data_IF_562132353558
#
_entry.id   IF_562132353558
#
_cell.length_a   1.000
_cell.length_b   1.000
_cell.length_c   1.000
_cell.angle_alpha   90.00
_cell.angle_beta   90.00
_cell.angle_gamma   90.00
#
_symmetry.space_group_name_H-M   'P 1'
#
loop_
_entity.id
_entity.type
_entity.pdbx_description
1 polymer ?
#
# COMPACT_ATOMS: atom_id res chain seq x y z
N UNK A 1 4.98 -22.61 -17.36
CA UNK A 1 3.94 -21.03 -16.65
C UNK A 1 3.38 -21.61 -15.94
N UNK A 2 4.13 -20.86 -14.22
CA UNK A 2 3.18 -21.23 -13.07
C UNK A 2 1.87 -20.44 -13.39
N UNK A 3 0.70 -21.06 -13.76
CA UNK A 3 -0.71 -20.34 -14.10
C UNK A 3 -0.67 -19.53 -12.79
N UNK A 4 -0.64 -17.91 -12.58
CA UNK A 4 -0.78 -16.94 -11.92
C UNK A 4 -1.81 -16.78 -11.78
N UNK A 5 -2.41 -17.27 -10.35
CA UNK A 5 -4.34 -17.53 -9.82
C UNK A 5 -4.79 -15.98 -9.79
N UNK A 6 -6.09 -15.55 -9.81
CA UNK A 6 -6.57 -14.53 -9.94
C UNK A 6 -6.54 -14.10 -7.89
N UNK A 7 -6.00 -12.95 -7.88
CA UNK A 7 -6.39 -12.25 -6.41
C UNK A 7 -7.33 -12.60 -5.73
N UNK A 8 -7.31 -13.16 -4.18
CA UNK A 8 -7.85 -13.14 -3.55
C UNK A 8 -8.36 -12.36 -2.60
N UNK A 9 -7.68 -11.09 -2.82
CA UNK A 9 -8.16 -10.08 -1.55
C UNK A 9 -9.75 -10.07 -1.07
N UNK A 10 -10.66 -10.10 -2.18
CA UNK A 10 -11.62 -10.29 -1.18
C UNK A 10 -12.45 -10.80 -0.09
N UNK A 11 -11.53 -12.59 -0.24
CA UNK A 11 -11.32 -12.92 0.97
C UNK A 11 -10.73 -12.76 2.24
N UNK A 12 -9.27 -12.42 1.92
CA UNK A 12 -8.23 -11.68 2.69
C UNK A 12 -8.98 -10.00 3.76
N UNK A 13 -9.81 -9.79 2.75
CA UNK A 13 -10.77 -8.49 3.13
C UNK A 13 -11.71 -8.78 4.23
N UNK A 14 -12.55 -9.91 3.87
CA UNK A 14 -13.54 -10.29 4.97
C UNK A 14 -12.57 -10.93 5.95
N UNK A 15 -11.86 -11.60 6.02
CA UNK A 15 -11.11 -11.88 6.99
C UNK A 15 -10.41 -10.70 8.21
N UNK A 16 -10.08 -9.67 7.38
CA UNK A 16 -9.15 -8.78 8.56
C UNK A 16 -10.66 -7.66 9.51
N UNK A 17 -12.16 -8.19 8.47
CA UNK A 17 -13.41 -7.55 8.87
C UNK A 17 -13.65 -8.39 10.08
N UNK A 18 -13.77 -9.49 10.09
CA UNK A 18 -13.68 -10.78 11.25
C UNK A 18 -12.93 -10.32 12.35
N UNK A 19 -11.70 -10.07 11.94
CA UNK A 19 -10.97 -10.22 13.12
C UNK A 19 -11.17 -8.45 13.47
N UNK A 20 -12.09 -7.41 13.16
CA UNK A 20 -12.15 -5.81 13.95
C UNK A 20 -13.60 -6.53 14.66
N UNK A 21 -14.32 -7.45 13.77
CA UNK A 21 -15.88 -7.44 14.41
C UNK A 21 -14.98 -8.19 16.21
N UNK A 22 -14.36 -8.89 15.64
CA UNK A 22 -13.80 -9.55 17.54
C UNK A 22 -13.22 -8.78 18.26
N UNK A 23 -12.45 -7.50 17.48
CA UNK A 23 -11.71 -6.63 18.36
C UNK A 23 -12.83 -5.65 18.56
N UNK A 24 -13.77 -5.63 18.15
CA UNK A 24 -15.08 -4.86 18.37
C UNK A 24 -16.11 -5.36 19.84
N UNK A 25 -15.87 -6.56 19.32
CA UNK A 25 -16.74 -7.25 20.60
C UNK A 25 -15.86 -7.00 21.50
N UNK A 26 -14.57 -7.33 21.57
CA UNK A 26 -13.57 -7.14 23.13
C UNK A 26 -13.47 -6.07 23.65
N UNK A 27 -13.34 -5.20 22.95
CA UNK A 27 -12.92 -3.77 23.11
C UNK A 27 -14.33 -2.91 23.84
N UNK A 28 -15.23 -2.94 22.75
CA UNK A 28 -16.54 -2.74 22.79
C UNK A 28 -16.96 -0.98 22.35
N UNK A 29 -15.34 -0.90 21.18
CA UNK A 29 -15.59 0.28 19.82
C UNK A 29 -14.57 -0.12 18.74
N UNK A 30 -14.56 0.15 17.85
CA UNK A 30 -13.21 0.15 16.91
C UNK A 30 -12.63 1.21 17.16
N UNK A 31 -11.28 0.94 16.57
CA UNK A 31 -9.95 1.63 16.41
C UNK A 31 -10.31 2.36 15.22
N UNK A 32 -9.52 3.28 15.13
CA UNK A 32 -8.97 4.16 13.79
C UNK A 32 -8.17 3.48 12.95
N UNK A 33 -8.52 3.21 11.84
CA UNK A 33 -7.59 2.34 11.10
C UNK A 33 -8.47 3.00 9.48
N UNK A 34 -7.14 2.24 8.69
CA UNK A 34 -7.49 2.82 7.06
C UNK A 34 -7.15 1.34 6.23
N UNK A 35 -7.66 1.35 5.29
CA UNK A 35 -7.50 0.16 3.87
C UNK A 35 -6.42 1.22 2.85
N UNK A 36 -5.24 0.86 3.20
CA UNK A 36 -4.34 1.24 1.82
C UNK A 36 -3.84 0.56 0.65
N UNK A 37 -2.46 0.94 1.18
CA UNK A 37 -1.25 0.03 0.07
C UNK A 37 -1.71 -0.36 -1.30
N UNK A 38 -1.27 -1.63 -1.92
CA UNK A 38 -1.43 -2.44 -3.01
C UNK A 38 -2.72 -2.32 -3.97
N UNK A 39 -3.60 -3.30 -3.09
CA UNK A 39 -4.82 -3.44 -3.05
C UNK A 39 -5.71 -2.09 -2.86
N UNK A 40 -5.72 -1.53 -2.38
CA UNK A 40 -6.58 0.28 -2.06
C UNK A 40 -6.40 0.61 -3.13
N UNK A 41 -5.24 0.57 -3.69
CA UNK A 41 -4.77 1.57 -5.49
C UNK A 41 -4.94 1.11 -6.24
N UNK A 42 -5.39 -0.63 -5.99
CA UNK A 42 -6.06 -1.66 -7.70
C UNK A 42 -7.28 -1.36 -7.62
N UNK A 43 -7.89 -1.49 -6.25
CA UNK A 43 -9.12 -1.03 -6.38
C UNK A 43 -9.95 0.64 -7.17
N UNK A 44 -8.99 1.12 -6.81
CA UNK A 44 -9.53 2.56 -7.27
C UNK A 44 -8.88 3.23 -8.92
N UNK A 45 -7.40 2.63 -9.16
CA UNK A 45 -7.26 3.15 -11.06
C UNK A 45 -6.77 1.69 -11.71
N UNK A 46 -7.41 0.40 -11.07
CA UNK A 46 -6.69 -0.79 -11.84
C UNK A 46 -5.41 -0.63 -12.44
N UNK A 47 -4.47 -0.85 -12.34
CA UNK A 47 -3.22 -0.56 -12.73
C UNK A 47 -2.40 -2.00 -12.81
N UNK A 48 -2.64 -2.60 -11.96
CA UNK A 48 -1.80 -4.00 -11.85
C UNK A 48 -2.98 -5.31 -10.57
N UNK A 49 -2.80 -6.18 -11.05
CA UNK A 49 -3.48 -7.09 -9.92
C UNK A 49 -1.97 -6.76 -8.36
N UNK A 50 -2.86 -7.01 -6.88
CA UNK A 50 -2.52 -6.61 -5.91
C UNK A 50 -2.99 -7.93 -5.18
N UNK A 51 -2.39 -8.80 -4.12
CA UNK A 51 -2.74 -9.70 -3.69
C UNK A 51 -3.22 -9.40 -1.74
N UNK A 52 -1.98 -8.64 -1.65
CA UNK A 52 -1.94 -8.82 -0.13
C UNK A 52 -3.32 -7.64 0.11
N UNK A 53 -3.83 -7.55 1.68
CA UNK A 53 -4.17 -6.15 2.18
C UNK A 53 -3.46 -5.62 3.03
N UNK A 54 -3.39 -4.47 2.73
CA UNK A 54 -2.53 -3.62 3.96
C UNK A 54 -3.29 -2.67 4.67
N UNK A 55 -3.49 -2.66 6.00
CA UNK A 55 -4.43 -1.74 6.87
C UNK A 55 -3.60 -1.03 7.63
N UNK A 56 -3.69 0.22 7.67
CA UNK A 56 -2.80 1.21 8.58
C UNK A 56 -3.60 1.62 9.88
N UNK A 57 -2.78 1.48 10.95
CA UNK A 57 -3.51 1.71 12.32
C UNK A 57 -2.50 3.17 13.01
N UNK A 58 -2.91 3.95 13.86
CA UNK A 58 -2.14 5.03 14.37
C UNK A 58 -2.19 4.71 15.58
N UNK A 59 -2.39 3.43 16.87
CA UNK A 59 -2.08 3.32 17.87
C UNK A 59 -1.17 2.35 18.06
N UNK A 60 0.14 1.94 18.25
CA UNK A 60 0.73 -0.02 18.16
C UNK A 60 0.07 -0.69 19.32
N UNK A 61 -0.46 -0.18 20.15
CA UNK A 61 -1.14 -0.75 21.71
C UNK A 61 -2.59 -1.96 20.76
N UNK A 62 -2.73 -1.39 19.92
CA UNK A 62 -3.73 -2.01 19.08
C UNK A 62 -3.33 -3.27 18.52
N UNK A 63 -2.09 -3.54 17.99
CA UNK A 63 -1.80 -4.44 17.54
C UNK A 63 -1.62 -6.27 18.06
N UNK A 64 -1.82 -6.23 19.46
CA UNK A 64 -1.73 -7.70 19.76
C UNK A 64 -3.36 -8.07 19.99
N UNK A 65 -4.37 -7.51 20.05
CA UNK A 65 -5.73 -7.18 20.10
C UNK A 65 -6.04 -7.79 18.41
N UNK A 66 -5.53 -7.61 17.53
CA UNK A 66 -5.85 -8.13 16.05
C UNK A 66 -5.46 -9.37 15.57
N UNK A 67 -4.10 -9.84 16.59
CA UNK A 67 -3.65 -11.06 16.52
C UNK A 67 -4.11 -12.31 17.01
N UNK A 68 -5.32 -12.98 16.37
CA UNK A 68 -5.78 -14.34 16.49
C UNK A 68 -5.35 -15.45 17.51
N UNK A 69 -3.85 -15.77 16.89
CA UNK A 69 -2.62 -16.50 17.91
C UNK A 69 -2.88 -16.48 19.17
N UNK A 70 -2.48 -14.76 19.79
CA UNK A 70 -2.44 -14.69 20.93
C UNK A 70 -3.94 -13.92 21.57
N UNK A 71 -4.83 -13.71 21.25
CA UNK A 71 -6.24 -13.55 21.41
C UNK A 71 -7.06 -14.63 21.45
N UNK A 72 -6.60 -15.62 20.87
CA UNK A 72 -7.37 -17.32 21.15
C UNK A 72 -8.66 -17.29 20.46
N UNK A 73 -9.52 -16.33 19.54
CA UNK A 73 -10.61 -16.44 18.47
C UNK A 73 -10.58 -17.19 17.43
N UNK A 74 -11.28 -17.85 16.98
CA UNK A 74 -11.06 -18.38 15.83
C UNK A 74 -11.76 -17.64 14.88
N UNK A 75 -11.00 -17.25 13.90
CA UNK A 75 -11.69 -17.14 12.64
C UNK A 75 -12.14 -18.25 11.41
N UNK A 76 -13.31 -17.71 10.23
CA UNK A 76 -13.05 -18.73 8.94
C UNK A 76 -12.10 -19.15 8.82
N UNK A 77 -11.46 -18.71 8.19
CA UNK A 77 -9.63 -19.39 7.88
C UNK A 77 -9.11 -19.21 8.75
N UNK A 78 -8.03 -19.83 9.39
CA UNK A 78 -6.74 -19.44 10.46
C UNK A 78 -5.31 -19.02 9.43
N UNK A 79 -5.18 -17.93 9.80
CA UNK A 79 -3.62 -17.62 9.32
C UNK A 79 -2.37 -19.16 9.49
N UNK A 80 -2.09 -19.41 8.30
CA UNK A 80 -0.66 -20.43 8.11
C UNK A 80 0.52 -20.08 8.53
N UNK A 81 0.51 -18.76 9.09
CA UNK A 81 1.65 -17.99 9.62
C UNK A 81 1.41 -16.61 10.26
N UNK A 82 2.31 -16.50 11.71
CA UNK A 82 1.88 -15.06 12.39
C UNK A 82 3.60 -14.61 12.30
N UNK A 83 3.66 -12.96 11.97
CA UNK A 83 4.74 -12.56 12.39
C UNK A 83 4.48 -10.97 12.72
N UNK A 84 5.35 -10.86 13.94
CA UNK A 84 4.95 -10.01 14.60
C UNK A 84 6.04 -8.91 14.83
N UNK A 85 6.54 -7.75 14.79
CA UNK A 85 7.84 -7.08 15.76
C UNK A 85 7.23 -6.23 17.04
N UNK A 86 6.09 -6.92 17.41
CA UNK A 86 5.14 -6.15 18.77
C UNK A 86 5.18 -4.83 18.84
N UNK A 87 5.32 -3.52 17.29
CA UNK A 87 5.35 -2.16 17.59
C UNK A 87 4.79 -1.90 16.55
N UNK A 88 5.64 -2.24 15.05
CA UNK A 88 5.42 -1.65 14.09
C UNK A 88 4.08 -2.53 12.86
N UNK A 89 4.24 -3.70 13.55
CA UNK A 89 3.45 -4.77 12.47
C UNK A 89 3.13 -5.73 12.97
N UNK A 90 1.70 -6.51 12.15
CA UNK A 90 1.12 -7.74 12.55
C UNK A 90 0.71 -8.22 11.31
N UNK A 91 1.46 -9.28 10.58
CA UNK A 91 1.85 -9.81 9.49
C UNK A 91 1.02 -11.33 9.87
N UNK A 92 0.05 -11.89 8.90
CA UNK A 92 -0.94 -12.99 8.71
C UNK A 92 -1.06 -13.29 7.56
N UNK A 93 -0.44 -13.85 7.18
CA UNK A 93 -0.25 -15.26 5.89
C UNK A 93 -0.84 -15.99 5.68
N UNK A 94 -1.88 -16.38 4.51
CA UNK A 94 -2.67 -17.55 4.43
C UNK A 94 -1.87 -17.64 2.71
N UNK A 95 -1.49 -19.22 2.89
CA UNK A 95 -1.32 -19.79 1.75
C UNK A 95 -2.48 -19.49 0.57
N UNK A 96 -1.51 -19.82 -0.46
CA UNK A 96 -2.35 -20.12 -1.72
C UNK A 96 -3.32 -18.40 -1.89
N UNK A 97 -3.83 -17.50 -0.74
CA UNK A 97 -4.37 -16.24 -0.43
C UNK A 97 -3.77 -14.86 -1.12
N UNK A 98 -2.52 -14.90 0.28
CA UNK A 98 -1.77 -13.59 0.23
C UNK A 98 -1.69 -13.28 2.02
N UNK A 99 -1.20 -11.80 1.94
CA UNK A 99 -0.78 -11.63 3.19
C UNK A 99 -2.01 -10.38 3.63
N UNK A 100 -2.70 -10.43 5.28
CA UNK A 100 -2.74 -9.26 6.07
C UNK A 100 -1.89 -8.40 6.46
N UNK A 101 -1.81 -7.24 6.12
CA UNK A 101 -0.66 -6.83 6.60
C UNK A 101 -1.35 -5.68 8.04
N UNK A 102 -1.29 -5.90 9.29
CA UNK A 102 -1.57 -4.37 9.81
C UNK A 102 -0.29 -3.78 10.37
N UNK A 103 -0.47 -2.33 9.66
CA UNK A 103 0.44 -1.58 9.71
C UNK A 103 0.53 -0.35 10.34
N UNK A 104 1.22 -0.25 12.11
CA UNK A 104 1.34 1.20 12.78
C UNK A 104 2.07 2.01 11.91
N UNK A 105 1.13 3.10 11.24
CA UNK A 105 1.95 4.47 10.47
C UNK A 105 0.68 5.23 10.41
N UNK A 106 1.69 6.56 10.88
CA UNK A 106 0.84 7.79 10.65
C UNK A 106 0.59 8.23 9.13
N UNK A 107 -0.90 8.73 8.95
CA UNK A 107 -0.61 9.77 7.84
C UNK A 107 0.26 10.81 7.60
N UNK A 108 0.51 10.81 6.12
CA UNK A 108 1.65 11.75 6.00
C UNK A 108 0.81 12.80 5.46
N UNK A 109 -0.56 13.01 4.65
CA UNK A 109 -1.28 14.28 4.35
C UNK A 109 -2.69 14.26 5.24
N UNK A 110 -3.15 15.71 4.81
CA UNK A 110 -3.93 16.40 5.86
C UNK A 110 -5.41 15.66 5.66
N UNK A 111 -5.23 15.14 4.14
CA UNK A 111 -6.34 14.29 3.73
C UNK A 111 -6.13 12.80 3.27
N UNK A 112 -5.90 12.13 4.22
CA UNK A 112 -5.19 10.67 3.97
C UNK A 112 -6.02 9.52 3.36
N UNK A 113 -7.38 9.52 3.65
CA UNK A 113 -8.51 8.57 2.87
C UNK A 113 -10.09 9.01 2.97
N UNK A 114 -10.81 8.71 2.40
CA UNK A 114 -12.06 8.94 1.59
C UNK A 114 -12.77 7.75 2.08
N UNK A 115 -14.23 7.70 2.60
CA UNK A 115 -15.23 7.03 3.06
C UNK A 115 -15.40 6.19 1.99
N UNK A 116 -15.65 5.10 1.55
CA UNK A 116 -15.86 4.39 0.45
C UNK A 116 -16.32 3.12 1.13
N UNK A 117 -17.88 2.57 0.05
CA UNK A 117 -18.05 1.30 0.08
C UNK A 117 -17.12 0.05 -0.32
N UNK A 118 -16.19 -0.57 0.24
CA UNK A 118 -15.66 -1.73 -0.40
C UNK A 118 -16.31 -3.09 0.65
N UNK A 119 -17.41 -3.47 -0.48
CA UNK A 119 -17.80 -5.09 0.07
C UNK A 119 -18.67 -4.34 0.66
N UNK A 120 -19.00 -5.81 1.74
CA UNK A 120 -20.20 -5.05 2.50
C UNK A 120 -19.93 -4.09 3.85
N UNK A 121 -18.70 -3.36 3.44
CA UNK A 121 -18.05 -2.32 4.47
C UNK A 121 -17.84 -1.33 4.39
N UNK A 122 -18.35 -0.34 5.03
CA UNK A 122 -17.45 1.71 4.76
C UNK A 122 -16.25 1.80 5.49
N UNK A 123 -15.28 1.85 4.75
CA UNK A 123 -13.98 1.83 5.38
C UNK A 123 -13.69 3.15 4.96
N UNK A 124 -12.27 3.62 5.77
CA UNK A 124 -11.53 4.68 5.28
C UNK A 124 -10.78 4.09 4.23
N UNK A 125 -10.91 4.27 2.79
CA UNK A 125 -10.11 3.94 1.70
C UNK A 125 -8.93 5.27 1.65
N UNK A 126 -7.44 4.91 1.90
CA UNK A 126 -6.67 5.42 1.69
C UNK A 126 -6.97 6.06 -0.16
N UNK A 127 -6.48 7.57 -0.17
CA UNK A 127 -6.24 8.27 -1.31
C UNK A 127 -5.35 8.06 -2.00
N UNK A 128 -5.23 7.77 -3.58
CA UNK A 128 -4.15 7.36 -4.87
C UNK A 128 -2.44 8.42 -3.74
N UNK A 129 -3.29 9.50 -3.78
CA UNK A 129 -1.89 10.87 -3.10
C UNK A 129 -1.11 10.13 -1.97
N UNK A 130 -2.16 9.77 -0.71
CA UNK A 130 -1.63 9.14 0.66
C UNK A 130 -0.83 8.27 0.14
N UNK A 131 -0.78 6.79 -0.71
CA UNK A 131 -0.74 5.83 -0.94
C UNK A 131 0.70 6.05 -1.38
N UNK A 132 1.01 7.17 -2.47
CA UNK A 132 2.12 7.56 -3.14
C UNK A 132 2.84 7.70 -2.09
N UNK A 133 2.37 9.21 -1.31
CA UNK A 133 3.00 9.77 -0.17
C UNK A 133 4.18 8.42 0.91
N UNK A 134 3.29 7.77 1.27
CA UNK A 134 3.44 6.90 2.26
C UNK A 134 5.27 5.86 1.58
N UNK A 135 4.87 5.34 0.20
CA UNK A 135 6.27 4.87 -0.81
C UNK A 135 7.48 6.13 -0.48
N UNK A 136 7.13 7.17 -0.44
CA UNK A 136 8.36 7.71 -0.72
C UNK A 136 9.29 8.04 1.00
N UNK A 137 7.67 8.61 1.82
CA UNK A 137 7.83 8.76 3.50
C UNK A 137 8.46 8.06 4.06
N UNK A 138 8.03 6.38 3.89
CA UNK A 138 8.38 5.49 4.96
C UNK A 138 9.40 4.58 4.01
N UNK A 139 9.39 4.70 3.04
CA UNK A 139 10.61 3.69 1.87
C UNK A 139 11.08 4.23 0.87
N UNK A 140 11.49 5.28 0.51
CA UNK A 140 11.81 6.04 -0.08
C UNK A 140 13.37 5.89 -0.05
N UNK A 141 14.19 5.41 1.14
CA UNK A 141 15.55 5.13 0.82
C UNK A 141 15.81 3.47 0.59
N UNK A 142 14.41 2.91 0.20
CA UNK A 142 14.71 1.61 -0.29
C UNK A 142 13.43 1.74 -1.78
N UNK A 143 12.84 2.28 -2.16
CA UNK A 143 12.01 2.63 -3.31
C UNK A 143 12.34 1.48 -4.47
N UNK A 144 11.36 0.46 -4.23
CA UNK A 144 11.20 -0.87 -5.19
C UNK A 144 10.62 -0.52 -6.58
N UNK A 145 11.24 -1.37 -7.54
CA UNK A 145 10.56 -0.79 -8.70
C UNK A 145 8.76 -0.96 -8.89
N UNK A 146 8.38 -2.02 -8.59
CA UNK A 146 6.66 -1.92 -7.81
C UNK A 146 6.34 -0.12 -7.54
N UNK A 147 7.14 0.38 -6.52
CA UNK A 147 6.60 1.49 -6.29
C UNK A 147 6.87 2.34 -7.12
N UNK A 148 7.59 2.31 -8.18
CA UNK A 148 8.06 3.24 -9.34
C UNK A 148 6.91 3.04 -10.32
N UNK A 149 6.43 2.03 -10.63
CA UNK A 149 5.57 1.67 -11.03
C UNK A 149 3.56 2.17 -10.95
N UNK A 150 3.99 2.10 -9.61
CA UNK A 150 2.81 2.51 -8.84
C UNK A 150 2.47 3.90 -9.01
N UNK A 151 3.77 4.72 -8.72
CA UNK A 151 3.66 6.28 -9.00
C UNK A 151 3.23 6.63 -10.08
N UNK A 152 4.08 5.84 -11.17
CA UNK A 152 4.02 6.40 -12.57
C UNK A 152 2.49 6.24 -12.72
N UNK A 153 1.73 5.03 -12.27
CA UNK A 153 0.01 4.93 -12.82
C UNK A 153 -0.69 5.89 -12.18
N UNK A 154 0.01 6.14 -11.14
CA UNK A 154 -1.05 7.35 -10.70
C UNK A 154 -0.60 8.81 -11.09
N UNK A 155 0.50 9.05 -11.52
CA UNK A 155 0.73 10.08 -12.39
C UNK A 155 -0.09 10.10 -13.79
N UNK A 156 -0.45 8.84 -14.38
CA UNK A 156 -1.33 8.88 -15.64
C UNK A 156 -2.32 9.00 -15.09
N UNK A 157 -3.10 9.09 -14.47
CA UNK A 157 -4.45 8.90 -13.76
C UNK A 157 -5.07 10.26 -13.27
N UNK A 158 -4.22 10.64 -13.17
CA UNK A 158 -4.68 11.63 -11.98
C UNK A 158 -3.68 13.17 -12.08
N UNK A 159 -2.61 12.85 -13.35
CA UNK A 159 -1.38 13.87 -13.39
C UNK A 159 -0.32 14.34 -12.93
N UNK A 160 0.81 14.80 -13.30
CA UNK A 160 2.21 14.72 -12.18
C UNK A 160 1.59 15.43 -11.14
N UNK A 161 1.46 16.87 -11.26
CA UNK A 161 1.08 17.69 -10.44
C UNK A 161 -0.11 17.26 -9.02
N UNK A 162 -0.83 16.07 -9.07
CA UNK A 162 -1.59 15.62 -8.29
C UNK A 162 -0.27 14.84 -6.96
N UNK A 163 0.28 13.99 -7.72
CA UNK A 163 1.71 12.99 -7.13
C UNK A 163 2.90 14.34 -6.31
N UNK A 164 3.14 15.13 -7.32
CA UNK A 164 4.04 16.27 -7.53
C UNK A 164 3.74 16.96 -5.51
N UNK A 165 2.35 17.28 -5.47
CA UNK A 165 1.99 17.55 -4.48
C UNK A 165 1.98 16.94 -3.02
N UNK A 166 1.52 15.89 -3.35
CA UNK A 166 2.24 14.79 -2.25
C UNK A 166 3.06 14.30 -1.81
N UNK A 167 4.14 14.59 -2.93
CA UNK A 167 5.54 13.76 -2.43
C UNK A 167 6.36 15.36 -1.87
N UNK A 168 5.38 16.42 -2.08
CA UNK A 168 6.22 17.73 -1.09
C UNK A 168 5.68 17.67 0.25
N UNK A 169 4.40 16.87 0.38
CA UNK A 169 4.34 16.95 1.97
C UNK A 169 5.52 16.21 2.85
N UNK A 170 6.32 14.97 1.99
CA UNK A 170 7.38 14.00 2.36
C UNK A 170 8.55 14.50 3.12
N UNK A 171 8.63 15.75 2.91
CA UNK A 171 9.68 16.89 3.00
C UNK A 171 11.09 16.73 1.84
N UNK A 172 11.38 17.55 1.28
CA UNK A 172 12.85 17.34 0.94
C UNK A 172 13.72 16.59 1.02
N UNK A 173 13.83 16.28 2.09
CA UNK A 173 15.27 15.61 2.33
C UNK A 173 15.00 13.73 1.95
N UNK A 174 13.52 13.70 1.72
CA UNK A 174 13.12 12.26 1.82
C UNK A 174 12.70 12.07 0.29
N UNK A 175 12.06 13.00 -0.38
CA UNK A 175 12.47 13.12 -1.94
C UNK A 175 13.47 12.90 -2.35
N UNK A 176 14.50 13.56 -1.97
CA UNK A 176 16.11 13.66 -2.48
C UNK A 176 16.69 12.41 -2.25
N UNK A 177 16.01 11.31 -1.28
CA UNK A 177 17.23 9.94 -0.63
C UNK A 177 16.15 9.40 -1.70
N UNK A 178 14.63 9.34 -1.97
CA UNK A 178 13.99 8.67 -3.06
C UNK A 178 14.61 8.35 -4.17
N UNK A 179 14.77 10.01 -4.83
CA UNK A 179 15.76 10.29 -6.20
C UNK A 179 16.88 9.46 -6.32
N UNK A 180 17.88 9.55 -4.75
CA UNK A 180 19.08 9.28 -5.53
C UNK A 180 18.81 7.14 -5.52
N UNK A 181 17.79 6.76 -5.16
CA UNK A 181 18.00 5.96 -4.95
C UNK A 181 17.50 5.26 -6.79
N UNK A 182 16.36 5.78 -7.19
CA UNK A 182 16.07 6.15 -8.75
C UNK A 182 16.71 6.53 -9.88
N UNK A 183 17.72 7.10 -9.34
CA UNK A 183 19.31 7.70 -10.25
C UNK A 183 20.05 6.26 -10.48
N UNK A 184 20.36 5.67 -9.10
CA UNK A 184 21.46 4.11 -9.44
C UNK A 184 20.59 3.03 -9.91
N UNK A 185 19.66 2.95 -9.16
CA UNK A 185 18.95 1.89 -10.32
C UNK A 185 19.40 0.96 -11.60
N UNK A 186 19.34 0.22 -11.85
CA UNK A 186 19.68 -0.10 -13.23
C UNK A 186 18.25 -0.27 -14.11
N UNK A 187 17.81 1.46 -15.43
CA UNK A 187 16.71 0.85 -15.72
C UNK A 187 16.08 -0.60 -16.64
N UNK A 188 16.80 -1.39 -17.40
CA UNK A 188 16.68 -2.43 -17.55
C UNK A 188 16.33 -3.53 -16.42
N UNK A 189 17.36 -3.47 -15.08
CA UNK A 189 16.73 -4.42 -13.73
C UNK A 189 15.49 -3.96 -13.22
N UNK A 190 14.87 -2.60 -13.81
CA UNK A 190 13.34 -1.70 -13.10
C UNK A 190 12.84 -2.34 -14.17
N UNK A 191 12.40 -2.35 -15.45
CA UNK A 191 11.68 -3.28 -16.77
C UNK A 191 11.67 -4.46 -16.58
N UNK A 192 12.61 -5.13 -16.09
CA UNK A 192 12.52 -7.14 -15.79
C UNK A 192 11.85 -7.21 -14.44
N UNK A 193 11.79 -6.32 -13.41
CA UNK A 193 10.89 -6.54 -12.10
C UNK A 193 9.59 -6.24 -12.44
N UNK A 194 9.43 -4.77 -13.22
CA UNK A 194 7.76 -4.48 -13.54
C UNK A 194 7.46 -5.23 -14.81
N UNK A 195 8.23 -6.26 -15.50
CA UNK A 195 7.49 -7.16 -16.42
C UNK A 195 6.79 -8.24 -15.74
N UNK A 196 7.43 -8.82 -14.66
CA UNK A 196 6.47 -9.63 -14.44
C UNK A 196 5.49 -9.17 -13.17
N UNK A 197 4.95 -8.11 -13.37
CA UNK A 197 3.86 -7.48 -12.31
C UNK A 197 2.53 -8.07 -13.48
N UNK A 198 1.34 -8.11 -12.83
CA UNK A 198 0.15 -8.77 -13.29
C UNK A 198 -0.39 -7.34 -13.47
N UNK A 199 -0.17 -6.50 -14.26
CA UNK A 199 -0.10 -4.93 -14.85
C UNK A 199 -1.28 -5.19 -16.12
N UNK A 200 -2.29 -4.26 -15.80
CA UNK A 200 -3.28 -4.19 -16.98
C UNK A 200 -2.52 -3.53 -18.08
N UNK A 201 -3.25 -4.30 -19.48
CA UNK A 201 -2.75 -4.44 -20.92
C UNK A 201 -2.70 -2.49 -20.91
N UNK A 202 -3.79 -1.79 -20.27
CA UNK A 202 -3.79 0.13 -20.91
C UNK A 202 -2.31 0.51 -19.96
N UNK A 203 -2.04 -0.50 -18.82
CA UNK A 203 -0.57 0.13 -18.18
C UNK A 203 0.53 -0.43 -18.74
N UNK A 204 1.08 -0.92 -19.94
CA UNK A 204 1.87 -1.94 -20.55
C UNK A 204 2.93 -0.68 -20.84
N UNK A 205 2.81 0.48 -21.11
CA UNK A 205 3.58 1.83 -21.77
C UNK A 205 4.50 1.77 -20.40
N UNK A 206 3.83 1.64 -19.28
CA UNK A 206 4.94 1.91 -17.81
C UNK A 206 5.55 1.10 -17.44
N UNK A 207 5.93 0.06 -18.43
CA UNK A 207 6.77 -0.92 -18.02
C UNK A 207 8.45 -0.32 -18.32
N UNK A 208 8.37 0.64 -19.36
CA UNK A 208 9.35 1.03 -19.74
C UNK A 208 9.81 2.43 -19.23
N UNK A 209 8.41 3.06 -18.86
CA UNK A 209 8.46 4.76 -18.44
C UNK A 209 8.40 4.87 -16.93
N UNK A 210 7.86 3.93 -16.37
CA UNK A 210 7.88 3.89 -15.00
C UNK A 210 8.96 4.94 -14.03
N UNK A 211 10.14 4.34 -14.02
CA UNK A 211 11.52 4.80 -13.82
C UNK A 211 11.82 6.38 -13.78
N UNK A 212 11.98 6.79 -15.09
CA UNK A 212 11.63 8.23 -15.93
C UNK A 212 10.38 8.79 -15.04
N UNK A 213 9.31 8.68 -15.07
CA UNK A 213 8.21 9.48 -14.63
C UNK A 213 8.61 9.54 -13.17
N UNK A 214 9.09 8.36 -12.26
CA UNK A 214 8.94 8.94 -11.43
C UNK A 214 10.08 9.80 -10.85
N UNK A 215 11.05 9.62 -11.57
CA UNK A 215 12.59 10.86 -11.55
C UNK A 215 11.75 12.13 -11.86
N UNK A 216 11.19 12.28 -12.60
CA UNK A 216 10.36 13.48 -13.04
C UNK A 216 9.71 13.94 -11.68
N UNK A 217 8.98 13.37 -11.28
CA UNK A 217 7.73 13.95 -10.11
C UNK A 217 8.77 14.52 -9.21
N UNK A 218 9.95 13.29 -8.69
CA UNK A 218 10.55 13.48 -7.27
C UNK A 218 11.56 14.63 -7.81
N UNK A 219 12.23 15.08 -9.11
CA UNK A 219 12.76 16.35 -9.48
C UNK A 219 11.75 17.48 -8.97
N UNK A 220 10.67 17.64 -9.53
CA UNK A 220 9.44 18.62 -9.18
C UNK A 220 9.00 18.76 -7.89
N UNK A 221 9.00 17.88 -6.69
CA UNK A 221 8.44 17.83 -5.92
C UNK A 221 10.06 18.46 -4.76
N UNK A 222 11.49 18.37 -5.83
CA UNK A 222 12.23 19.09 -5.02
C UNK A 222 12.32 20.79 -5.47
N UNK A 223 12.11 21.08 -6.64
CA UNK A 223 11.85 22.44 -6.97
C UNK A 223 10.68 23.36 -5.99
N UNK A 224 11.48 23.89 -5.28
CA UNK A 224 10.43 24.92 -4.59
C UNK A 224 9.26 25.89 -5.05
N UNK A 225 8.41 26.05 -4.78
CA UNK A 225 7.29 27.21 -5.46
C UNK A 225 8.13 28.15 -5.47
N UNK A 226 8.13 28.92 -6.99
CA UNK A 226 8.82 29.86 -6.85
C UNK A 226 7.97 31.03 -7.22
#
# INVERSE_FOLDING_TARGET
MVERRPSQWPVLFDLAMEIFDHFEKTIGSMPHWSFGGGTALMLQIDHRESHDIDIFLDDPQILPFLNPETQGFALTRLPDEYRSDGTQALKLAFDELGEIDFICSCAVLDQPSERRNVRTRVVDLETPAEIAAKKVYFRGWNLQPRDMFDLAAIADVHGDDYVVEALRECGSERCAKALAVVEKVNPKAVEAVIGQLLYRQKNSHLVTKSQEVTHRLLMASLRGNA
#
